data_IF_810770308502
#
_entry.id   IF_810770308502
#
_cell.length_a   1.000
_cell.length_b   1.000
_cell.length_c   1.000
_cell.angle_alpha   90.00
_cell.angle_beta   90.00
_cell.angle_gamma   90.00
#
_symmetry.space_group_name_H-M   'P 1'
#
loop_
_entity.id
_entity.type
_entity.pdbx_description
1 polymer ?
#
# COMPACT_ATOMS: atom_id res chain seq x y z
N UNK A 1 5.69 1.70 17.61
CA UNK A 1 6.60 2.43 17.32
C UNK A 1 6.70 3.36 18.09
N UNK A 2 7.52 3.77 18.82
CA UNK A 2 7.83 5.05 19.59
C UNK A 2 8.44 5.96 18.47
N UNK A 3 8.00 7.63 18.44
CA UNK A 3 8.72 8.58 17.53
C UNK A 3 9.56 8.89 18.36
N UNK A 4 10.86 9.57 17.96
CA UNK A 4 11.81 10.00 19.02
C UNK A 4 11.71 11.61 18.45
N UNK A 5 11.07 12.38 18.32
CA UNK A 5 11.06 13.89 17.49
C UNK A 5 12.28 13.99 16.76
N UNK A 6 13.50 13.44 16.72
CA UNK A 6 14.68 13.85 16.32
C UNK A 6 14.43 13.42 14.17
N UNK A 7 14.85 14.43 13.74
CA UNK A 7 14.88 15.41 12.65
C UNK A 7 16.03 14.33 12.09
N UNK A 8 16.15 13.51 11.04
CA UNK A 8 17.74 13.12 10.44
C UNK A 8 17.75 13.11 9.32
N UNK A 9 18.90 14.03 8.79
CA UNK A 9 18.98 14.25 7.45
C UNK A 9 19.45 13.05 6.22
N UNK A 10 18.74 13.33 5.33
CA UNK A 10 18.80 12.54 4.26
C UNK A 10 20.55 11.55 3.85
N UNK A 11 21.28 12.21 4.06
CA UNK A 11 22.50 11.66 4.63
C UNK A 11 22.75 10.36 5.37
N UNK A 12 22.05 10.93 6.76
CA UNK A 12 21.90 10.13 7.66
C UNK A 12 21.63 8.80 7.46
N UNK A 13 20.12 8.95 6.51
CA UNK A 13 19.27 7.81 6.26
C UNK A 13 19.72 7.10 5.97
N UNK A 14 20.75 7.61 4.23
CA UNK A 14 20.97 7.11 2.97
C UNK A 14 22.37 5.78 3.56
N UNK A 15 23.22 6.63 4.76
CA UNK A 15 24.46 5.97 5.39
C UNK A 15 24.09 4.46 6.06
N UNK A 16 22.81 4.54 6.85
CA UNK A 16 22.02 3.43 7.78
C UNK A 16 21.61 2.91 7.07
N UNK A 17 21.00 2.85 5.46
CA UNK A 17 20.52 1.68 4.84
C UNK A 17 21.33 1.18 3.96
N UNK A 18 22.63 2.21 3.79
CA UNK A 18 24.17 0.86 3.00
C UNK A 18 24.54 0.39 3.84
N UNK A 19 25.10 0.59 5.81
CA UNK A 19 25.65 0.01 6.31
C UNK A 19 24.61 -1.07 6.83
N UNK A 20 22.94 -1.37 6.80
CA UNK A 20 22.42 -2.25 7.01
C UNK A 20 21.61 -3.43 5.98
N UNK A 21 22.57 -2.76 4.93
CA UNK A 21 22.09 -3.66 3.82
C UNK A 21 22.26 -5.17 3.49
N UNK A 22 22.91 -5.87 4.40
CA UNK A 22 23.89 -7.01 3.80
C UNK A 22 22.56 -8.07 4.96
N UNK A 23 22.43 -7.20 6.00
CA UNK A 23 21.74 -7.98 7.40
C UNK A 23 20.53 -8.30 6.56
N UNK A 24 20.04 -6.96 6.04
CA UNK A 24 18.60 -6.78 5.45
C UNK A 24 18.47 -8.24 4.48
N UNK A 25 19.51 -8.12 3.48
CA UNK A 25 19.62 -9.23 2.77
C UNK A 25 19.33 -10.62 2.94
N UNK A 26 20.21 -10.23 4.16
CA UNK A 26 19.82 -12.07 4.34
C UNK A 26 19.15 -12.45 5.64
N UNK A 27 18.46 -11.54 6.37
CA UNK A 27 16.91 -11.25 7.01
C UNK A 27 15.93 -12.18 5.83
N UNK A 28 15.88 -11.04 4.39
CA UNK A 28 14.71 -11.31 4.00
C UNK A 28 15.26 -12.79 2.54
N UNK A 29 16.08 -13.27 3.05
CA UNK A 29 16.61 -13.96 2.06
C UNK A 29 16.67 -13.89 0.66
N UNK A 30 17.00 -12.36 0.22
CA UNK A 30 17.35 -11.96 -1.05
C UNK A 30 18.31 -12.11 -2.02
N UNK A 31 17.71 -12.96 -2.73
CA UNK A 31 18.79 -13.68 -4.48
C UNK A 31 18.79 -12.53 -5.25
N UNK A 32 19.85 -12.20 -5.80
CA UNK A 32 21.16 -11.56 -7.09
C UNK A 32 20.88 -12.43 -7.87
N UNK A 33 21.51 -12.13 -9.03
CA UNK A 33 21.77 -12.92 -10.51
C UNK A 33 23.20 -12.81 -10.30
N UNK A 34 23.23 -11.61 -9.82
CA UNK A 34 25.12 -10.88 -9.81
C UNK A 34 25.38 -10.11 -8.64
N UNK A 35 26.53 -9.86 -8.27
CA UNK A 35 27.00 -9.02 -7.12
C UNK A 35 26.91 -7.25 -8.00
N UNK A 36 26.88 -7.16 -9.13
CA UNK A 36 26.66 -6.02 -9.81
C UNK A 36 25.29 -5.61 -10.02
N UNK A 37 24.32 -6.86 -9.92
CA UNK A 37 22.58 -6.13 -10.17
C UNK A 37 22.28 -6.38 -8.66
N UNK A 38 22.93 -6.51 -7.52
CA UNK A 38 22.85 -5.98 -6.30
C UNK A 38 22.91 -4.51 -5.63
N UNK A 39 24.99 -4.34 -6.16
CA UNK A 39 24.73 -3.32 -6.34
C UNK A 39 24.46 -2.15 -6.69
N UNK A 40 23.86 -2.41 -7.88
CA UNK A 40 23.21 -1.78 -8.69
C UNK A 40 21.85 -1.27 -7.94
N UNK A 41 21.05 -2.20 -7.70
CA UNK A 41 19.57 -1.88 -6.55
C UNK A 41 19.84 -1.37 -5.40
N UNK A 42 21.03 -1.93 -4.83
CA UNK A 42 21.17 -0.65 -3.08
C UNK A 42 21.39 0.27 -3.49
N UNK A 43 21.69 0.89 -4.69
CA UNK A 43 22.53 2.42 -4.79
C UNK A 43 20.82 2.75 -5.65
N UNK A 44 20.11 2.12 -6.29
CA UNK A 44 18.50 2.66 -6.53
C UNK A 44 17.74 2.73 -5.81
N UNK A 45 18.02 1.73 -4.34
CA UNK A 45 16.69 1.79 -3.32
C UNK A 45 17.27 2.99 -2.40
N UNK A 46 18.69 3.65 -2.33
CA UNK A 46 18.94 4.80 -1.34
C UNK A 46 18.32 5.70 -2.23
N UNK A 47 18.95 6.32 -3.68
CA UNK A 47 18.94 6.93 -3.91
C UNK A 47 16.91 7.33 -4.57
N UNK A 48 16.00 6.24 -4.29
CA UNK A 48 15.06 6.47 -4.40
C UNK A 48 14.14 7.16 -2.94
N UNK A 49 14.78 6.76 -1.44
CA UNK A 49 14.89 7.72 -0.66
C UNK A 49 14.91 8.68 -0.09
N UNK A 50 16.44 9.12 -1.17
CA UNK A 50 17.09 10.42 -0.73
C UNK A 50 15.72 11.12 -1.39
N UNK A 51 15.29 10.99 -2.89
CA UNK A 51 14.39 11.63 -3.77
C UNK A 51 13.36 11.75 -3.07
N UNK A 52 12.60 10.81 -2.19
CA UNK A 52 11.82 10.98 -1.67
C UNK A 52 11.63 11.90 -0.24
N UNK A 53 12.88 11.77 0.82
CA UNK A 53 12.47 13.00 1.47
C UNK A 53 13.03 13.95 1.19
N UNK A 54 13.65 14.37 0.05
CA UNK A 54 13.91 16.02 -0.72
C UNK A 54 12.92 16.37 -1.20
N UNK A 55 11.50 15.36 -1.25
CA UNK A 55 10.30 16.23 -2.25
C UNK A 55 9.13 16.01 -1.26
N UNK A 56 9.71 15.31 0.50
CA UNK A 56 8.43 15.76 1.34
C UNK A 56 8.45 17.05 1.90
N UNK A 57 7.48 17.92 1.84
CA UNK A 57 7.23 19.11 2.46
C UNK A 57 7.95 19.47 3.82
N UNK A 58 8.73 20.43 3.89
CA UNK A 58 9.31 20.82 5.82
C UNK A 58 8.16 20.95 6.59
N UNK A 59 7.10 21.20 6.02
CA UNK A 59 5.61 21.33 7.07
C UNK A 59 4.92 20.26 6.99
N UNK A 60 5.51 19.07 6.60
CA UNK A 60 4.55 17.73 6.56
C UNK A 60 3.94 17.45 8.26
N UNK A 61 3.14 17.12 8.39
CA UNK A 61 2.99 17.17 9.71
C UNK A 61 3.07 15.71 10.25
N UNK A 62 3.54 15.51 11.90
CA UNK A 62 3.76 14.15 12.49
C UNK A 62 3.04 13.08 12.06
N UNK A 63 3.19 12.06 11.62
CA UNK A 63 2.46 10.57 11.34
C UNK A 63 1.59 10.59 12.89
N UNK A 64 0.76 10.27 12.36
CA UNK A 64 -0.02 9.36 13.77
C UNK A 64 0.45 7.97 13.72
N UNK A 65 0.67 7.50 12.69
CA UNK A 65 0.73 6.19 12.15
C UNK A 65 1.78 5.80 11.76
N UNK A 66 2.80 4.80 11.85
CA UNK A 66 3.30 4.14 10.92
C UNK A 66 3.25 2.90 10.46
N UNK A 67 3.44 2.24 9.65
CA UNK A 67 3.63 0.15 9.04
C UNK A 67 2.07 0.05 10.87
N UNK A 68 1.16 0.98 10.59
CA UNK A 68 0.61 -0.05 11.76
C UNK A 68 -0.36 -0.57 11.17
N UNK A 69 -0.56 -2.00 11.96
CA UNK A 69 -1.48 -3.38 12.39
C UNK A 69 -3.02 -2.56 12.69
N UNK A 70 -3.50 -2.72 11.58
CA UNK A 70 -4.86 -2.31 12.14
C UNK A 70 -5.45 -3.55 11.27
N UNK A 71 -6.66 -3.94 12.41
CA UNK A 71 -7.57 -5.11 12.51
C UNK A 71 -8.85 -4.83 13.25
N UNK A 72 -10.20 -4.85 12.39
CA UNK A 72 -11.57 -4.44 13.06
C UNK A 72 -12.50 -5.91 12.58
N UNK A 73 -13.53 -5.77 12.85
CA UNK A 73 -14.88 -6.92 12.53
C UNK A 73 -15.23 -6.30 11.25
N UNK A 74 -15.30 -7.34 10.04
CA UNK A 74 -16.03 -6.74 9.29
C UNK A 74 -17.51 -6.76 8.47
N UNK A 75 -17.91 -5.27 9.42
CA UNK A 75 -18.93 -5.21 9.67
C UNK A 75 -19.36 -3.97 8.53
N UNK A 76 -20.72 -4.43 7.40
CA UNK A 76 -20.75 -3.44 6.48
C UNK A 76 -21.53 -2.10 6.96
N UNK A 77 -20.77 -0.98 6.79
CA UNK A 77 -20.82 0.09 7.61
C UNK A 77 -22.54 0.49 7.09
N UNK A 78 -23.14 0.22 6.06
CA UNK A 78 -24.22 0.65 5.22
C UNK A 78 -25.31 -0.05 5.94
N UNK A 79 -25.30 -1.24 5.76
CA UNK A 79 -26.18 -2.40 6.50
C UNK A 79 -26.47 -2.82 8.05
N UNK A 80 -25.21 -3.22 8.40
CA UNK A 80 -25.06 -2.99 9.94
C UNK A 80 -24.84 -4.61 9.73
N UNK A 81 -24.42 -5.29 8.47
CA UNK A 81 -24.39 -6.84 8.88
C UNK A 81 -22.72 -7.11 8.49
N UNK A 82 -22.60 -8.32 9.79
CA UNK A 82 -21.57 -8.32 10.19
C UNK A 82 -21.33 -9.64 9.24
N UNK A 83 -19.79 -9.76 8.59
CA UNK A 83 -19.41 -10.92 7.70
C UNK A 83 -18.53 -12.35 8.56
N UNK A 84 -18.65 -12.12 9.75
CA UNK A 84 -18.23 -12.77 10.78
C UNK A 84 -16.50 -13.34 10.40
N UNK A 85 -16.28 -12.45 10.17
CA UNK A 85 -14.37 -12.36 9.98
C UNK A 85 -13.94 -11.35 10.05
N UNK A 86 -12.61 -10.77 10.46
CA UNK A 86 -12.05 -9.54 10.42
C UNK A 86 -11.63 -8.88 9.51
N UNK A 87 -11.19 -8.09 8.83
CA UNK A 87 -10.28 -6.89 7.99
C UNK A 87 -9.61 -6.59 8.75
N UNK A 88 -8.46 -7.31 8.42
CA UNK A 88 -6.77 -7.30 8.84
C UNK A 88 -6.19 -6.29 7.58
N UNK A 89 -5.28 -5.19 7.87
CA UNK A 89 -4.49 -4.60 7.40
C UNK A 89 -3.60 -3.76 7.96
N UNK A 90 -2.52 -3.43 6.67
CA UNK A 90 -1.24 -2.51 7.43
C UNK A 90 -1.06 -1.29 6.75
N UNK A 91 -1.18 -0.35 7.61
CA UNK A 91 -1.23 0.78 6.99
C UNK A 91 -0.03 1.60 6.57
N UNK A 92 0.74 2.28 5.97
CA UNK A 92 1.99 2.49 5.49
C UNK A 92 2.32 3.38 6.54
N UNK A 93 1.38 4.59 6.04
CA UNK A 93 1.57 6.03 7.16
C UNK A 93 0.14 6.22 6.81
N UNK A 94 -0.26 7.34 8.08
CA UNK A 94 -1.37 8.08 8.18
C UNK A 94 -0.78 9.68 9.34
N UNK A 95 -0.93 10.45 8.16
CA UNK A 95 -0.95 11.93 8.34
C UNK A 95 -1.38 12.64 9.32
N UNK A 96 -1.18 13.49 10.52
CA UNK A 96 -2.36 15.02 11.04
C UNK A 96 -2.36 15.64 10.20
N UNK A 97 -2.94 15.64 9.13
CA UNK A 97 -3.47 16.47 8.00
C UNK A 97 -3.79 18.07 8.93
N UNK A 98 -3.97 19.00 8.31
CA UNK A 98 -4.31 20.52 8.86
C UNK A 98 -5.88 20.21 8.70
N UNK A 99 -6.83 19.53 7.40
CA UNK A 99 -8.21 19.09 7.20
C UNK A 99 -8.49 18.04 8.08
N UNK A 100 -7.56 16.87 8.78
CA UNK A 100 -7.95 15.88 9.45
C UNK A 100 -6.55 14.73 8.70
N UNK A 101 -7.20 13.44 9.55
CA UNK A 101 -5.98 12.60 8.89
C UNK A 101 -6.47 11.85 7.90
N UNK A 102 -5.16 12.16 6.82
CA UNK A 102 -4.68 11.58 5.98
C UNK A 102 -4.00 10.26 5.50
N UNK A 103 -4.54 9.33 5.11
CA UNK A 103 -3.73 7.73 4.67
C UNK A 103 -3.32 7.54 3.77
N UNK A 104 -2.07 7.29 4.04
CA UNK A 104 -0.85 7.20 2.57
C UNK A 104 -0.42 5.91 2.37
N UNK A 105 -0.37 5.72 1.27
CA UNK A 105 0.51 4.73 0.81
C UNK A 105 1.53 4.30 -0.26
N UNK A 106 2.64 3.93 -0.01
CA UNK A 106 3.52 4.05 -0.99
C UNK A 106 3.48 3.40 -1.75
N UNK A 107 4.08 3.25 -3.02
CA UNK A 107 4.13 2.26 -4.25
C UNK A 107 6.14 2.81 -4.74
N UNK A 108 6.21 1.68 -5.35
CA UNK A 108 7.46 1.82 -6.40
C UNK A 108 6.82 1.57 -8.00
N UNK A 109 7.29 2.26 -8.99
CA UNK A 109 6.75 2.20 -10.07
C UNK A 109 7.65 2.40 -11.12
N UNK A 110 8.12 1.71 -12.07
CA UNK A 110 8.61 2.28 -13.50
C UNK A 110 8.83 3.49 -14.06
N UNK A 111 7.76 3.86 -14.19
CA UNK A 111 7.13 5.40 -14.89
C UNK A 111 6.61 5.54 -13.97
N UNK A 112 6.61 7.14 -14.30
CA UNK A 112 5.34 8.15 -13.67
C UNK A 112 3.64 8.14 -14.41
N UNK A 113 2.88 8.74 -13.84
CA UNK A 113 1.88 8.78 -13.93
C UNK A 113 0.71 8.74 -13.01
N UNK A 114 -0.46 9.46 -13.05
CA UNK A 114 -1.98 9.29 -12.37
C UNK A 114 -2.09 7.92 -12.26
N UNK A 115 -2.28 7.18 -11.08
CA UNK A 115 -3.00 5.88 -11.33
C UNK A 115 -4.02 5.65 -11.18
N UNK A 116 -4.61 4.98 -11.85
CA UNK A 116 -6.03 4.97 -12.14
C UNK A 116 -6.97 4.38 -10.80
N UNK A 117 -7.56 5.55 -10.18
CA UNK A 117 -7.96 5.06 -8.79
C UNK A 117 -8.77 3.63 -8.82
N UNK A 118 -9.27 3.72 -9.70
CA UNK A 118 -10.09 2.37 -9.56
C UNK A 118 -9.04 0.26 -9.42
N UNK A 119 -7.92 1.04 -9.59
CA UNK A 119 -6.82 0.01 -9.47
C UNK A 119 -6.19 -0.05 -8.22
N UNK A 120 -6.76 1.37 -7.06
CA UNK A 120 -6.49 1.22 -5.73
C UNK A 120 -7.71 0.91 -4.75
N UNK A 121 -8.66 1.04 -5.28
CA UNK A 121 -9.57 1.46 -4.64
C UNK A 121 -10.70 0.89 -4.07
N UNK A 122 -10.13 -0.87 -3.71
CA UNK A 122 -10.29 -1.68 -2.66
C UNK A 122 -9.45 -1.24 -1.48
N UNK A 123 -7.69 -1.33 -1.91
CA UNK A 123 -7.06 -1.30 -1.29
C UNK A 123 -7.42 -0.01 -0.15
N UNK A 124 -7.51 1.11 -0.63
CA UNK A 124 -7.76 2.46 0.12
C UNK A 124 -9.05 2.49 0.98
N UNK A 125 -10.48 1.61 0.15
CA UNK A 125 -11.24 1.48 0.90
C UNK A 125 -11.26 0.67 1.92
N UNK A 126 -10.42 0.08 1.94
CA UNK A 126 -10.24 -1.15 3.14
C UNK A 126 -9.28 -0.12 4.35
N UNK A 127 -8.48 0.21 3.31
CA UNK A 127 -7.28 1.38 4.58
C UNK A 127 -8.39 2.35 5.59
N UNK A 128 -9.01 3.17 4.63
CA UNK A 128 -10.10 4.06 5.23
C UNK A 128 -11.11 3.72 5.64
N UNK A 129 -11.78 2.27 5.76
CA UNK A 129 -12.46 1.01 6.84
C UNK A 129 -12.19 1.12 8.34
N UNK A 130 -10.76 0.46 7.88
CA UNK A 130 -9.99 0.12 9.26
C UNK A 130 -9.62 1.89 10.05
N UNK A 131 -9.10 2.44 9.38
CA UNK A 131 -8.96 3.48 10.05
C UNK A 131 -10.03 3.90 10.89
N UNK A 132 -11.56 4.29 10.52
CA UNK A 132 -12.92 4.82 10.66
C UNK A 132 -12.88 4.06 12.10
N UNK A 133 -13.15 2.83 11.66
CA UNK A 133 -13.33 1.61 12.82
C UNK A 133 -12.59 1.90 13.92
N UNK A 134 -11.04 2.21 13.81
CA UNK A 134 -10.26 2.31 15.21
C UNK A 134 -10.13 3.49 16.08
N UNK A 135 -9.88 4.48 14.99
CA UNK A 135 -9.89 5.87 15.26
C UNK A 135 -10.79 6.56 15.73
N UNK A 136 -11.90 5.90 14.98
CA UNK A 136 -13.86 6.82 15.43
C UNK A 136 -13.85 8.23 14.30
N UNK A 137 -12.49 8.54 14.15
CA UNK A 137 -12.89 9.74 13.08
C UNK A 137 -12.71 9.34 11.39
N UNK A 138 -13.33 10.19 10.88
CA UNK A 138 -13.68 10.23 9.07
C UNK A 138 -12.06 10.57 8.73
N UNK A 139 -11.02 9.91 7.71
CA UNK A 139 -10.40 10.37 6.88
C UNK A 139 -10.33 11.28 6.08
N UNK A 140 -9.68 12.53 6.34
CA UNK A 140 -10.02 13.96 5.37
C UNK A 140 -9.99 13.67 4.06
N UNK A 141 -8.73 12.42 3.45
CA UNK A 141 -8.53 12.68 2.21
C UNK A 141 -7.68 10.72 2.55
N UNK A 142 -7.10 10.67 0.96
CA UNK A 142 -5.88 9.51 0.81
C UNK A 142 -5.33 9.97 -0.07
N UNK A 143 -3.61 9.29 0.05
CA UNK A 143 -2.80 9.95 -0.64
C UNK A 143 -1.92 8.68 -1.16
N UNK A 144 -1.73 8.24 -2.38
CA UNK A 144 -0.90 7.34 -2.84
C UNK A 144 0.65 8.09 -3.72
N UNK A 145 2.01 7.79 -2.73
CA UNK A 145 3.22 8.12 -2.63
C UNK A 145 3.78 7.25 -4.11
N UNK A 146 4.29 7.73 -5.16
CA UNK A 146 4.64 6.95 -5.78
C UNK A 146 5.90 7.43 -5.95
N UNK A 147 7.08 6.27 -5.78
CA UNK A 147 8.36 6.20 -6.16
C UNK A 147 8.83 5.49 -7.79
N UNK A 148 9.30 6.80 -8.43
CA UNK A 148 9.49 6.14 -9.80
C UNK A 148 11.13 6.02 -10.01
N UNK A 149 11.20 4.64 -10.33
CA UNK A 149 12.62 3.99 -10.35
C UNK A 149 13.11 4.26 -11.38
N UNK A 150 13.42 5.35 -12.27
CA UNK A 150 14.23 6.54 -13.16
C UNK A 150 15.40 6.01 -12.94
N UNK A 151 16.36 6.37 -13.83
CA UNK A 151 17.96 7.19 -13.28
C UNK A 151 18.10 8.10 -12.48
N UNK A 152 17.32 9.04 -12.68
CA UNK A 152 16.90 10.30 -12.14
C UNK A 152 15.61 9.88 -11.04
N UNK A 153 15.80 9.51 -9.91
CA UNK A 153 14.41 8.89 -9.10
C UNK A 153 13.08 10.53 -9.32
N UNK A 154 11.69 9.85 -9.83
CA UNK A 154 10.66 10.79 -9.63
C UNK A 154 9.92 10.57 -7.97
N UNK A 155 9.45 11.67 -7.77
CA UNK A 155 8.68 11.35 -6.53
C UNK A 155 7.26 12.38 -6.74
N UNK A 156 5.89 11.46 -7.22
CA UNK A 156 4.54 11.77 -7.08
C UNK A 156 3.63 11.44 -6.29
N UNK A 157 3.26 12.80 -5.51
CA UNK A 157 2.16 12.15 -4.52
C UNK A 157 0.46 13.04 -5.22
N UNK A 158 -0.42 11.73 -5.15
CA UNK A 158 -1.75 11.49 -5.70
C UNK A 158 -2.86 11.04 -4.50
N UNK A 159 -3.17 12.33 -4.67
CA UNK A 159 -4.56 13.10 -3.57
C UNK A 159 -5.95 12.36 -4.22
N UNK A 160 -6.81 11.87 -3.08
CA UNK A 160 -7.63 11.23 -3.40
C UNK A 160 -8.83 12.05 -2.05
N UNK A 161 -10.04 12.51 -2.33
CA UNK A 161 -10.86 12.08 -1.66
C UNK A 161 -11.41 11.38 -0.45
N UNK A 162 -11.59 11.74 0.79
CA UNK A 162 -12.65 10.85 1.53
C UNK A 162 -13.17 9.97 1.25
N UNK A 163 -13.28 9.00 1.47
CA UNK A 163 -14.36 7.23 0.81
C UNK A 163 -15.60 7.92 1.17
N UNK A 164 -16.35 7.96 0.12
CA UNK A 164 -17.75 8.39 0.45
C UNK A 164 -18.83 6.98 0.18
N UNK A 165 -19.95 6.92 1.15
CA UNK A 165 -21.08 6.05 1.14
C UNK A 165 -20.95 4.64 -0.23
N UNK A 166 -20.32 5.37 -1.58
CA UNK A 166 -20.29 4.62 -2.90
C UNK A 166 -19.35 4.02 -2.71
N UNK A 167 -18.20 4.25 -2.12
CA UNK A 167 -17.16 3.31 -2.21
C UNK A 167 -17.24 2.17 -1.53
N UNK A 168 -17.53 2.24 -0.23
CA UNK A 168 -18.01 1.05 0.81
C UNK A 168 -19.16 0.87 0.41
N UNK A 169 -20.27 0.55 -0.33
CA UNK A 169 -21.10 -0.18 -0.73
C UNK A 169 -20.51 -1.09 -1.91
N UNK A 170 -19.10 -0.59 -2.58
CA UNK A 170 -18.30 -1.11 -3.70
C UNK A 170 -17.89 -1.95 -3.17
N UNK A 171 -16.65 -1.98 -2.19
CA UNK A 171 -16.03 -2.87 -1.68
C UNK A 171 -16.94 -3.74 -1.01
N UNK A 172 -17.73 -3.45 0.12
CA UNK A 172 -18.77 -4.73 0.49
C UNK A 172 -19.54 -5.23 -0.11
N UNK A 173 -20.25 -5.03 -1.14
CA UNK A 173 -20.10 -6.08 -2.37
C UNK A 173 -18.97 -6.64 -3.20
N UNK A 174 -17.82 -5.94 -3.46
CA UNK A 174 -17.29 -6.93 -3.72
C UNK A 174 -16.40 -8.56 -2.65
N UNK A 175 -16.62 -7.69 -1.65
CA UNK A 175 -15.83 -8.42 -0.60
C UNK A 175 -17.41 -9.98 -0.79
N UNK A 176 -18.72 -9.48 -0.47
CA UNK A 176 -19.94 -10.17 -0.36
C UNK A 176 -19.83 -11.16 -1.68
N UNK A 177 -19.32 -10.94 -2.79
CA UNK A 177 -19.45 -11.66 -3.92
C UNK A 177 -18.46 -12.65 -3.69
N UNK A 178 -17.29 -12.04 -3.39
CA UNK A 178 -16.06 -13.34 -2.95
C UNK A 178 -16.15 -14.19 -1.98
N UNK A 179 -17.27 -13.69 -0.84
CA UNK A 179 -17.14 -14.88 0.10
C UNK A 179 -18.33 -15.71 -0.13
N UNK A 180 -18.97 -15.26 -1.16
CA UNK A 180 -20.42 -16.54 -1.88
C UNK A 180 -19.72 -17.25 -2.35
N UNK A 181 -19.07 -16.80 -3.34
CA UNK A 181 -18.07 -17.32 -4.09
C UNK A 181 -16.79 -18.55 -3.17
N UNK A 182 -16.67 -18.38 -1.87
CA UNK A 182 -16.24 -19.32 -1.88
C UNK A 182 -16.32 -20.17 -1.03
N UNK A 183 -17.55 -19.93 -0.25
CA UNK A 183 -18.64 -20.50 0.65
C UNK A 183 -19.16 -21.59 -0.35
N UNK A 184 -19.40 -21.11 -1.70
CA UNK A 184 -20.23 -22.16 -2.50
C UNK A 184 -19.17 -23.03 -3.58
N UNK A 185 -17.58 -22.97 -2.67
CA UNK A 185 -16.70 -23.49 -3.91
C UNK A 185 -16.65 -23.12 -5.65
N UNK A 186 -16.99 -21.90 -5.38
CA UNK A 186 -17.12 -21.52 -7.15
C UNK A 186 -15.89 -20.44 -7.15
N UNK A 187 -14.92 -21.23 -8.57
CA UNK A 187 -13.66 -20.24 -9.00
C UNK A 187 -14.60 -19.02 -10.24
N UNK A 188 -14.48 -18.21 -9.73
CA UNK A 188 -15.03 -16.84 -10.28
C UNK A 188 -13.52 -16.30 -11.68
N UNK A 189 -13.90 -16.91 -12.37
CA UNK A 189 -12.11 -16.50 -13.77
C UNK A 189 -12.75 -15.46 -14.53
N UNK A 190 -11.89 -14.85 -14.21
CA UNK A 190 -11.81 -13.28 -14.33
C UNK A 190 -10.37 -13.18 -14.63
N UNK A 191 -10.20 -13.21 -16.77
CA UNK A 191 -9.25 -13.11 -17.11
C UNK A 191 -9.06 -11.38 -17.32
N UNK A 192 -7.50 -10.81 -17.09
CA UNK A 192 -7.42 -9.81 -16.70
C UNK A 192 -5.73 -9.15 -16.99
N UNK A 193 -5.31 -8.05 -16.54
CA UNK A 193 -3.88 -7.61 -16.81
C UNK A 193 -2.98 -8.56 -15.57
N UNK A 194 -3.69 -9.17 -14.47
CA UNK A 194 -2.83 -9.56 -13.71
C UNK A 194 -3.09 -11.31 -14.23
N UNK A 195 -3.15 -12.03 -15.31
CA UNK A 195 -2.52 -13.04 -16.08
C UNK A 195 -1.76 -13.15 -16.50
N UNK A 196 -0.64 -11.63 -16.84
CA UNK A 196 0.47 -11.84 -17.60
C UNK A 196 1.73 -12.18 -16.43
N UNK A 197 1.05 -12.10 -14.82
CA UNK A 197 2.02 -12.20 -13.85
C UNK A 197 1.89 -13.37 -12.98
N UNK A 198 0.70 -14.34 -13.33
CA UNK A 198 0.02 -15.76 -12.25
C UNK A 198 1.08 -16.76 -12.88
N UNK A 199 1.24 -17.21 -11.51
CA UNK A 199 2.00 -18.48 -11.94
C UNK A 199 1.44 -19.18 -12.39
N UNK A 200 0.29 -19.63 -11.80
CA UNK A 200 -0.45 -21.01 -12.56
C UNK A 200 -1.13 -20.54 -14.09
N UNK A 201 -1.20 -19.29 -14.77
CA UNK A 201 -1.39 -19.13 -16.30
C UNK A 201 -1.15 -20.44 -17.37
N UNK A 202 0.02 -21.04 -16.74
CA UNK A 202 0.77 -21.40 -17.93
C UNK A 202 0.36 -23.38 -17.15
N UNK A 203 -0.36 -23.47 -15.75
CA UNK A 203 -0.75 -24.66 -15.57
C UNK A 203 -2.36 -25.27 -15.39
N UNK A 204 -2.95 -24.55 -14.17
CA UNK A 204 -4.31 -24.72 -13.95
C UNK A 204 -5.46 -23.99 -15.04
N UNK A 205 -4.70 -22.65 -15.09
CA UNK A 205 -5.54 -21.82 -15.12
C UNK A 205 -6.07 -22.49 -16.77
N UNK A 206 -4.68 -22.57 -17.97
CA UNK A 206 -5.28 -22.97 -19.33
C UNK A 206 -6.37 -24.40 -18.83
N UNK A 207 -6.63 -25.04 -18.29
CA UNK A 207 -7.58 -26.11 -17.52
C UNK A 207 -8.80 -26.32 -17.12
N UNK A 208 -8.98 -25.16 -17.10
CA UNK A 208 -9.97 -24.78 -16.09
C UNK A 208 -11.37 -24.84 -17.10
N UNK A 209 -12.41 -25.51 -17.12
CA UNK A 209 -13.79 -25.12 -18.13
C UNK A 209 -14.94 -25.07 -17.54
N UNK A 210 -15.08 -24.88 -16.31
CA UNK A 210 -16.56 -24.19 -15.14
C UNK A 210 -16.43 -25.20 -14.25
#
# INVERSE_FOLDING_TARGET
HRQLGITLEAEDVAKRMVDGWDESVAAEGMRFETEADEMKLKLQAVDLVVAYLAHVPEDEPRPLAVEATMEAPLVDPLTDEDFGIPLLGIVDLVLDGQEGPVITDFKTAARGGTPAEITHEIQLSSYAYLFRQLDGRKEAGLEIRSLIKTKCPKIEFHRYKARSNNHFKRLFSVIREYLDALDSGRFNFRPGWGCLMCDFRETHCRRWCG
#
